data_IF_259460541568
#
_entry.id   IF_259460541568
#
_cell.length_a   1.000
_cell.length_b   1.000
_cell.length_c   1.000
_cell.angle_alpha   90.00
_cell.angle_beta   90.00
_cell.angle_gamma   90.00
#
_symmetry.space_group_name_H-M   'P 1'
#
loop_
_entity.id
_entity.type
_entity.pdbx_description
1 polymer ?
#
# COMPACT_ATOMS: atom_id res chain seq x y z
N UNK A 1 -22.95 4.94 -39.83
CA UNK A 1 -23.80 4.02 -38.91
C UNK A 1 -23.53 3.72 -37.39
N UNK A 2 -24.30 4.33 -36.85
CA UNK A 2 -24.34 4.37 -35.12
C UNK A 2 -23.75 2.96 -34.63
N UNK A 3 -22.28 3.34 -34.22
CA UNK A 3 -21.46 2.08 -33.17
C UNK A 3 -22.52 0.95 -32.05
N UNK A 4 -23.89 1.33 -32.01
CA UNK A 4 -24.52 0.57 -31.36
C UNK A 4 -25.84 0.30 -31.97
N UNK A 5 -25.56 0.35 -33.18
CA UNK A 5 -27.16 -0.57 -34.37
C UNK A 5 -26.70 -2.01 -33.77
N UNK A 6 -28.13 -2.94 -33.86
CA UNK A 6 -28.24 -4.29 -33.56
C UNK A 6 -27.51 -4.61 -31.99
N UNK A 7 -27.59 -3.50 -31.17
CA UNK A 7 -27.10 -4.03 -29.55
C UNK A 7 -28.19 -3.94 -28.79
N UNK A 8 -28.64 -4.84 -27.53
CA UNK A 8 -29.62 -4.37 -26.60
C UNK A 8 -28.60 -3.68 -25.74
N UNK A 9 -29.02 -2.32 -25.11
CA UNK A 9 -28.62 -2.39 -23.87
C UNK A 9 -28.78 -3.59 -22.39
N UNK A 10 -28.15 -3.60 -21.77
CA UNK A 10 -28.52 -4.11 -20.49
C UNK A 10 -29.27 -3.22 -19.50
N UNK A 11 -30.63 -4.07 -19.22
CA UNK A 11 -31.35 -2.79 -18.35
C UNK A 11 -30.55 -2.41 -17.34
N UNK A 12 -31.17 -0.98 -17.02
CA UNK A 12 -30.22 -0.47 -15.48
C UNK A 12 -29.96 -0.66 -14.18
N UNK A 13 -31.55 -1.54 -13.96
CA UNK A 13 -31.66 -2.50 -13.10
C UNK A 13 -30.80 -3.42 -12.47
N UNK A 14 -30.41 -3.85 -13.72
CA UNK A 14 -29.60 -5.57 -13.98
C UNK A 14 -28.32 -5.41 -13.89
N UNK A 15 -27.47 -4.09 -14.46
CA UNK A 15 -26.54 -3.26 -14.13
C UNK A 15 -25.91 -3.30 -13.25
N UNK A 16 -26.96 -2.13 -12.31
CA UNK A 16 -26.79 -2.06 -10.90
C UNK A 16 -26.62 -3.08 -10.04
N UNK A 17 -27.18 -4.51 -10.50
CA UNK A 17 -27.43 -5.65 -9.72
C UNK A 17 -25.98 -6.37 -9.84
N UNK A 18 -25.78 -6.51 -11.02
CA UNK A 18 -24.45 -7.02 -11.37
C UNK A 18 -23.27 -6.03 -10.67
N UNK A 19 -23.04 -4.99 -10.55
CA UNK A 19 -22.12 -3.98 -9.62
C UNK A 19 -22.03 -4.26 -8.54
N UNK A 20 -23.27 -4.32 -7.87
CA UNK A 20 -23.68 -5.07 -6.46
C UNK A 20 -22.95 -6.08 -5.78
N UNK A 21 -23.34 -6.80 -6.92
CA UNK A 21 -22.82 -8.58 -6.77
C UNK A 21 -21.35 -8.34 -6.92
N UNK A 22 -20.68 -7.59 -7.42
CA UNK A 22 -19.39 -7.29 -7.52
C UNK A 22 -18.65 -6.85 -6.51
N UNK A 23 -19.33 -5.83 -6.08
CA UNK A 23 -19.19 -5.33 -4.91
C UNK A 23 -18.69 -5.83 -3.41
N UNK A 24 -19.80 -6.43 -3.44
CA UNK A 24 -20.02 -7.23 -2.15
C UNK A 24 -18.69 -8.75 -2.14
N UNK A 25 -18.72 -9.66 -3.48
CA UNK A 25 -17.37 -9.84 -3.76
C UNK A 25 -16.41 -9.43 -3.52
N UNK A 26 -15.66 -8.57 -4.07
CA UNK A 26 -14.95 -7.51 -3.70
C UNK A 26 -14.13 -7.72 -2.43
N UNK A 27 -15.58 -6.70 -1.59
CA UNK A 27 -15.22 -6.99 0.04
C UNK A 27 -14.94 -8.30 1.01
N UNK A 28 -15.75 -8.98 0.45
CA UNK A 28 -14.83 -10.32 0.23
C UNK A 28 -13.86 -10.82 0.66
N UNK A 29 -12.94 -10.76 -0.49
CA UNK A 29 -11.84 -11.02 -1.39
C UNK A 29 -10.97 -9.78 -0.57
N UNK A 30 -11.02 -8.74 -0.27
CA UNK A 30 -10.98 -7.86 0.97
C UNK A 30 -10.26 -8.18 1.59
N UNK A 31 -11.46 -8.70 3.18
CA UNK A 31 -11.44 -9.22 4.00
C UNK A 31 -10.57 -10.25 4.32
N UNK A 32 -10.95 -11.50 3.20
CA UNK A 32 -10.09 -12.15 3.36
C UNK A 32 -8.41 -11.78 2.98
N UNK A 33 -7.68 -11.20 2.31
CA UNK A 33 -6.72 -10.57 2.24
C UNK A 33 -6.11 -10.04 3.38
N UNK A 34 -7.08 -9.29 3.72
CA UNK A 34 -6.59 -8.34 5.09
C UNK A 34 -6.35 -9.43 6.38
N UNK A 35 -7.00 -10.27 6.68
CA UNK A 35 -7.19 -11.21 7.71
C UNK A 35 -5.76 -11.96 7.75
N UNK A 36 -5.59 -12.71 5.99
CA UNK A 36 -4.09 -12.92 6.19
C UNK A 36 -2.97 -12.84 6.18
N UNK A 37 -2.96 -11.20 5.86
CA UNK A 37 -2.07 -10.06 6.28
C UNK A 37 -1.84 -10.45 7.84
N UNK A 38 -3.04 -9.72 8.41
CA UNK A 38 -2.72 -9.43 9.88
C UNK A 38 -2.27 -10.86 10.52
N UNK A 39 -2.88 -12.02 9.94
CA UNK A 39 -2.33 -13.43 10.50
C UNK A 39 -0.46 -13.79 10.52
N UNK A 40 -0.25 -13.09 8.94
CA UNK A 40 0.95 -13.07 8.65
C UNK A 40 2.07 -12.08 9.35
N UNK A 41 1.44 -11.21 9.96
CA UNK A 41 2.11 -9.76 11.02
C UNK A 41 1.74 -10.44 12.49
N UNK A 42 1.18 -11.11 12.94
CA UNK A 42 0.88 -11.45 14.22
C UNK A 42 1.92 -12.72 14.65
N UNK A 43 2.01 -13.49 13.36
CA UNK A 43 3.14 -14.96 13.78
C UNK A 43 4.61 -14.64 13.85
N UNK A 44 4.44 -13.07 13.46
CA UNK A 44 6.11 -12.69 14.15
C UNK A 44 6.99 -13.67 13.57
N UNK A 45 6.61 -14.45 12.33
CA UNK A 45 8.05 -15.45 11.81
C UNK A 45 8.68 -14.75 10.73
N UNK A 46 10.51 -14.88 11.10
CA UNK A 46 11.52 -14.28 9.86
C UNK A 46 10.73 -14.21 8.86
N UNK A 47 10.28 -15.82 8.23
CA UNK A 47 10.35 -16.43 6.84
C UNK A 47 8.92 -14.85 6.75
N UNK A 48 7.87 -14.47 7.30
CA UNK A 48 6.97 -14.11 6.57
C UNK A 48 7.55 -12.14 6.08
N UNK A 49 8.69 -12.14 6.89
CA UNK A 49 8.78 -10.39 7.06
C UNK A 49 9.16 -9.81 5.54
N UNK A 50 9.67 -10.44 4.36
CA UNK A 50 9.83 -9.90 3.27
C UNK A 50 8.96 -10.00 2.27
N UNK A 51 7.67 -11.19 2.20
CA UNK A 51 6.27 -11.20 1.95
C UNK A 51 5.63 -10.19 2.59
N UNK A 52 5.42 -10.00 4.00
CA UNK A 52 5.00 -8.80 4.17
C UNK A 52 5.38 -7.10 4.16
N UNK A 53 6.64 -7.32 3.70
CA UNK A 53 7.39 -5.59 3.53
C UNK A 53 6.75 -5.57 2.18
N UNK A 54 6.59 -6.59 1.21
CA UNK A 54 6.44 -6.66 -0.31
C UNK A 54 4.41 -6.00 -0.45
N UNK A 55 3.90 -7.03 0.33
CA UNK A 55 2.81 -5.88 0.47
C UNK A 55 2.44 -4.85 1.37
N UNK A 56 3.05 -4.71 2.01
CA UNK A 56 2.86 -3.15 2.93
C UNK A 56 3.16 -2.39 1.66
N UNK A 57 4.57 -2.40 0.81
CA UNK A 57 4.89 -1.64 0.14
C UNK A 57 3.53 -1.76 -1.63
N UNK A 58 3.18 -2.11 -2.08
CA UNK A 58 1.92 -2.42 -2.78
C UNK A 58 0.42 -1.71 -2.45
N UNK A 59 0.45 -2.20 -0.82
CA UNK A 59 -0.65 -1.64 -0.60
C UNK A 59 -1.02 -0.07 -0.38
N UNK A 60 0.34 0.31 -0.05
CA UNK A 60 0.89 1.37 0.34
C UNK A 60 1.28 2.26 -1.11
N UNK A 61 1.86 1.60 -1.91
CA UNK A 61 1.63 2.22 -3.29
C UNK A 61 0.21 2.37 -4.09
N UNK A 62 -0.56 2.02 -3.92
CA UNK A 62 -1.71 1.79 -4.52
C UNK A 62 -2.40 2.92 -3.67
N UNK A 63 -2.88 2.80 -2.73
CA UNK A 63 -3.26 3.52 -1.77
C UNK A 63 -2.50 5.44 -2.01
N UNK A 64 -1.51 5.77 -1.81
CA UNK A 64 -0.94 7.17 -3.04
C UNK A 64 -1.53 7.31 -3.82
N UNK A 65 -1.05 6.29 -4.90
CA UNK A 65 -1.65 6.43 -6.39
C UNK A 65 -3.54 6.82 -6.48
N UNK A 66 -4.38 6.40 -5.75
CA UNK A 66 -5.60 6.43 -5.58
C UNK A 66 -5.99 8.11 -4.95
N UNK A 67 -5.33 8.18 -3.93
CA UNK A 67 -5.25 9.48 -3.31
C UNK A 67 -4.76 10.84 -4.15
N UNK A 68 -3.92 10.15 -4.72
CA UNK A 68 -3.32 11.87 -5.72
C UNK A 68 -4.35 11.96 -7.02
N UNK A 69 -4.89 10.93 -7.58
CA UNK A 69 -5.67 10.92 -8.44
C UNK A 69 -7.32 11.86 -8.24
N UNK A 70 -7.46 11.07 -6.72
CA UNK A 70 -8.51 11.71 -6.60
C UNK A 70 -8.20 13.47 -5.64
N UNK A 71 -7.40 13.83 -5.38
CA UNK A 71 -6.68 15.13 -5.47
C UNK A 71 -6.51 15.85 -6.44
N UNK A 72 -6.31 15.41 -7.21
CA UNK A 72 -6.00 15.60 -8.81
C UNK A 72 -7.42 16.14 -9.32
N UNK A 73 -8.05 15.42 -9.31
CA UNK A 73 -9.66 15.37 -9.19
C UNK A 73 -10.58 16.79 -8.92
N UNK A 74 -10.16 16.89 -7.20
CA UNK A 74 -10.74 18.02 -6.52
C UNK A 74 -10.46 18.80 -7.28
N UNK A 75 -9.31 19.06 -7.00
CA UNK A 75 -8.17 20.21 -7.53
C UNK A 75 -8.49 21.32 -9.07
N UNK A 76 -9.16 19.81 -9.84
CA UNK A 76 -9.83 19.65 -11.18
C UNK A 76 -11.24 20.61 -11.66
N UNK A 77 -11.73 20.32 -10.40
CA UNK A 77 -14.03 20.76 -10.09
C UNK A 77 -13.67 21.72 -9.59
N UNK A 78 -12.84 22.26 -7.74
CA UNK A 78 -12.52 22.88 -7.20
C UNK A 78 -13.77 22.27 -6.34
N UNK A 79 -14.51 21.47 -6.18
CA UNK A 79 -15.34 21.30 -5.56
C UNK A 79 -15.05 19.55 -4.62
N UNK A 80 -15.55 19.45 -3.27
CA UNK A 80 -14.85 18.31 -2.63
C UNK A 80 -16.19 18.60 -2.14
N UNK A 81 -17.01 16.71 -2.61
CA UNK A 81 -18.28 16.26 -1.80
C UNK A 81 -18.09 15.57 -0.38
N UNK A 82 -18.90 15.93 0.31
CA UNK A 82 -18.44 15.08 1.73
C UNK A 82 -18.06 13.85 2.04
N UNK A 83 -18.23 13.16 0.74
CA UNK A 83 -18.36 11.59 0.57
C UNK A 83 -16.52 11.47 -0.03
N UNK A 84 -16.63 12.17 -0.68
CA UNK A 84 -14.95 12.28 -1.14
C UNK A 84 -13.91 12.52 0.30
N UNK A 85 -14.17 13.91 0.53
CA UNK A 85 -13.20 14.21 1.90
C UNK A 85 -13.32 12.74 3.01
N UNK A 86 -14.54 12.10 3.17
CA UNK A 86 -14.63 10.95 4.14
C UNK A 86 -13.54 9.72 3.40
N UNK A 87 -13.91 9.36 2.16
CA UNK A 87 -12.76 8.44 1.45
C UNK A 87 -11.04 8.55 1.64
N UNK A 88 -10.74 10.27 1.61
CA UNK A 88 -9.63 10.50 1.18
C UNK A 88 -9.46 10.41 2.59
N UNK A 89 -9.88 11.20 4.14
CA UNK A 89 -9.38 10.78 5.57
C UNK A 89 -9.40 9.04 5.98
N UNK A 90 -9.90 8.49 5.14
CA UNK A 90 -9.95 7.29 5.58
C UNK A 90 -9.28 6.49 5.06
N UNK A 91 -8.63 6.37 3.06
CA UNK A 91 -7.24 6.45 2.92
C UNK A 91 -5.92 7.10 3.65
N UNK A 92 -5.95 7.90 4.17
CA UNK A 92 -4.90 8.77 4.85
C UNK A 92 -5.20 7.44 6.00
N UNK A 93 -5.89 7.95 6.76
CA UNK A 93 -5.70 6.95 8.12
C UNK A 93 -5.54 5.25 8.00
N UNK A 94 -5.64 4.92 6.76
CA UNK A 94 -5.60 3.36 6.68
C UNK A 94 -3.29 3.39 6.30
N UNK A 95 -2.97 4.45 5.65
CA UNK A 95 -2.35 4.39 5.06
C UNK A 95 -0.78 4.62 6.81
N UNK A 96 -1.34 5.66 7.39
CA UNK A 96 -0.95 5.67 9.01
C UNK A 96 -0.81 4.37 9.57
N UNK A 97 -2.28 3.41 9.42
CA UNK A 97 -2.00 2.49 10.25
C UNK A 97 -1.23 0.97 10.12
N UNK A 98 -0.91 0.82 8.94
CA UNK A 98 -0.52 -0.31 8.13
C UNK A 98 0.95 -0.16 8.19
N UNK A 99 1.62 1.16 8.30
CA UNK A 99 3.18 1.98 8.69
C UNK A 99 3.40 1.47 10.21
N UNK A 100 2.55 2.03 11.03
CA UNK A 100 2.12 1.95 12.40
C UNK A 100 2.93 0.51 12.66
N UNK A 101 1.34 -0.24 12.16
CA UNK A 101 1.89 -1.80 12.43
C UNK A 101 2.83 -2.61 11.70
N UNK A 102 3.66 -2.03 10.69
CA UNK A 102 4.75 -2.57 9.88
C UNK A 102 6.18 -2.05 10.85
N UNK A 103 6.23 -1.20 11.52
CA UNK A 103 7.37 -0.92 12.62
C UNK A 103 6.77 -1.36 13.30
N UNK A 104 5.63 -1.23 14.54
CA UNK A 104 5.67 -1.96 15.64
C UNK A 104 5.42 -3.63 15.77
N UNK A 105 5.18 -4.17 14.52
CA UNK A 105 4.82 -5.46 14.82
C UNK A 105 6.07 -6.84 14.14
N UNK A 106 6.26 -6.00 13.14
CA UNK A 106 7.71 -6.61 12.06
C UNK A 106 8.98 -5.87 12.46
N UNK A 107 9.00 -4.69 13.01
CA UNK A 107 10.51 -3.88 13.24
C UNK A 107 10.83 -4.11 11.25
N UNK A 108 10.16 -3.29 11.06
CA UNK A 108 9.82 -3.29 9.83
C UNK A 108 11.28 -2.96 8.85
N UNK A 109 11.93 -1.92 9.35
CA UNK A 109 12.88 -1.16 8.81
C UNK A 109 14.08 -1.89 9.03
N UNK A 110 14.02 -2.68 10.57
CA UNK A 110 15.71 -3.47 10.74
C UNK A 110 16.36 -4.12 9.82
N UNK A 111 15.45 -4.99 9.13
CA UNK A 111 16.35 -5.85 7.88
C UNK A 111 16.71 -4.89 6.63
N UNK A 112 16.22 -4.02 6.16
CA UNK A 112 16.70 -2.96 5.26
C UNK A 112 18.37 -2.10 6.00
N UNK A 113 18.90 -2.27 7.15
CA UNK A 113 19.83 -1.71 7.87
C UNK A 113 20.74 -2.67 8.35
N UNK A 114 20.26 -3.82 8.20
CA UNK A 114 21.16 -4.82 8.83
C UNK A 114 22.68 -5.68 7.82
N UNK A 115 23.41 -6.14 7.94
CA UNK A 115 23.87 -6.82 7.06
C UNK A 115 23.52 -8.65 6.74
N UNK A 116 23.05 -8.65 5.89
CA UNK A 116 22.82 -10.10 5.53
C UNK A 116 23.92 -11.05 5.25
N UNK A 117 23.58 -12.22 6.34
CA UNK A 117 24.50 -12.76 6.49
C UNK A 117 23.88 -14.77 6.01
N UNK A 118 24.21 -15.72 5.65
CA UNK A 118 23.98 -16.99 5.31
C UNK A 118 22.83 -17.48 6.17
N UNK A 119 23.42 -16.98 7.61
CA UNK A 119 22.17 -17.55 8.56
C UNK A 119 21.12 -16.89 8.61
N UNK A 120 21.35 -15.31 8.89
CA UNK A 120 20.23 -14.31 8.57
C UNK A 120 18.91 -14.22 6.96
N UNK A 121 19.64 -14.93 5.89
CA UNK A 121 19.38 -15.04 4.45
C UNK A 121 18.15 -16.13 4.80
N UNK A 122 18.97 -17.55 5.56
CA UNK A 122 17.83 -18.88 5.74
C UNK A 122 16.99 -18.57 6.73
N UNK A 123 17.05 -18.22 7.85
CA UNK A 123 16.09 -17.44 8.49
C UNK A 123 14.92 -16.35 8.06
N UNK A 124 15.25 -16.07 7.18
CA UNK A 124 14.02 -14.79 6.47
C UNK A 124 13.68 -15.47 5.13
N UNK A 125 13.92 -17.08 4.90
CA UNK A 125 13.81 -18.06 4.20
C UNK A 125 13.63 -17.25 2.48
N UNK A 126 14.60 -16.34 2.63
CA UNK A 126 14.92 -15.72 0.87
C UNK A 126 15.55 -16.32 0.16
N UNK A 127 15.16 -16.26 -1.26
CA UNK A 127 16.17 -16.80 -2.54
C UNK A 127 17.31 -15.45 -2.50
N UNK A 128 18.06 -16.39 -3.60
CA UNK A 128 19.31 -15.08 -4.05
C UNK A 128 18.42 -13.97 -4.64
N UNK A 129 17.47 -13.43 -5.53
CA UNK A 129 16.92 -12.90 -6.41
C UNK A 129 16.43 -11.69 -4.87
N UNK A 130 15.72 -12.40 -3.67
CA UNK A 130 14.94 -11.78 -2.84
C UNK A 130 16.30 -10.62 -1.95
N UNK A 131 17.00 -11.45 -2.19
CA UNK A 131 18.19 -10.96 -1.55
C UNK A 131 18.58 -9.46 -2.65
N UNK A 132 19.13 -10.08 -3.62
CA UNK A 132 19.38 -8.91 -4.90
C UNK A 132 18.45 -7.74 -4.34
N UNK A 133 17.30 -7.87 -4.66
CA UNK A 133 16.52 -6.96 -4.78
C UNK A 133 16.51 -5.81 -3.48
N UNK A 134 16.49 -6.65 -2.01
CA UNK A 134 16.77 -5.75 -0.94
C UNK A 134 18.17 -5.13 -1.00
N UNK A 135 19.20 -5.59 -1.68
CA UNK A 135 20.30 -5.02 -1.48
C UNK A 135 20.71 -3.99 -2.72
N UNK A 136 19.83 -3.81 -3.49
CA UNK A 136 19.58 -2.66 -4.83
C UNK A 136 18.59 -1.67 -4.39
N UNK A 137 17.60 -2.22 -3.38
CA UNK A 137 16.65 -1.05 -2.82
C UNK A 137 17.26 -0.44 -1.74
N UNK A 138 18.07 -0.76 -0.80
CA UNK A 138 18.96 -0.09 0.60
C UNK A 138 20.25 0.76 -0.25
N UNK A 139 20.53 0.47 -1.43
CA UNK A 139 21.70 1.72 -2.07
C UNK A 139 21.04 2.04 -2.72
N UNK A 140 19.26 2.51 -3.30
CA UNK A 140 18.63 3.23 -3.81
C UNK A 140 18.09 4.70 -2.27
N UNK A 141 17.27 3.65 -1.36
CA UNK A 141 17.21 4.44 -0.15
C UNK A 141 18.47 5.12 0.40
N UNK A 142 19.73 4.42 0.46
CA UNK A 142 20.50 5.68 0.48
C UNK A 142 21.10 6.46 0.11
N UNK A 143 21.22 6.20 -1.31
CA UNK A 143 21.55 7.52 -1.59
C UNK A 143 20.50 8.57 -2.09
N UNK A 144 19.11 8.43 -1.39
CA UNK A 144 18.55 9.41 -1.37
C UNK A 144 17.38 9.50 0.29
N UNK A 145 18.38 9.15 1.31
CA UNK A 145 17.92 9.23 2.20
C UNK A 145 17.22 10.45 2.73
N UNK A 146 18.06 11.53 2.34
CA UNK A 146 17.55 12.93 3.36
C UNK A 146 16.01 13.21 2.14
N UNK A 147 15.82 13.29 1.05
CA UNK A 147 15.53 13.34 0.28
C UNK A 147 13.76 12.92 0.94
N UNK A 148 13.91 10.90 1.38
CA UNK A 148 12.79 10.49 1.39
C UNK A 148 12.26 10.69 2.93
N UNK A 149 13.26 10.93 3.79
CA UNK A 149 13.06 11.47 5.24
C UNK A 149 11.84 12.91 4.65
N UNK A 150 12.70 13.31 3.82
CA UNK A 150 11.84 14.81 3.77
C UNK A 150 10.33 14.82 3.50
N UNK A 151 10.21 13.62 2.25
CA UNK A 151 9.23 13.60 1.94
C UNK A 151 8.18 12.85 2.53
N UNK A 152 8.63 11.73 3.68
CA UNK A 152 8.49 10.93 4.68
C UNK A 152 7.43 11.71 5.53
N UNK A 153 7.81 12.90 6.11
CA UNK A 153 7.24 14.41 6.75
C UNK A 153 6.17 15.07 5.87
N UNK A 154 5.97 14.67 4.85
CA UNK A 154 5.14 15.84 3.41
C UNK A 154 3.93 15.26 4.13
N UNK A 155 2.77 16.51 3.24
CA UNK A 155 1.41 16.79 3.21
C UNK A 155 0.84 15.03 2.69
N UNK A 156 0.09 14.35 3.06
CA UNK A 156 -0.67 13.53 1.63
C UNK A 156 -0.96 13.62 0.39
N UNK A 157 -0.59 12.99 -0.45
CA UNK A 157 -0.96 13.29 -1.93
C UNK A 157 0.13 14.02 -3.02
N UNK A 158 1.69 14.00 -1.76
CA UNK A 158 2.50 14.34 -2.33
C UNK A 158 3.25 13.03 -3.11
N UNK A 159 3.67 12.63 -4.00
CA UNK A 159 4.62 11.21 -4.46
C UNK A 159 5.56 11.00 -3.00
N UNK A 160 5.53 9.79 -2.90
CA UNK A 160 6.19 8.83 -1.66
C UNK A 160 6.35 8.99 -0.25
N UNK A 161 4.88 9.86 -0.14
CA UNK A 161 4.77 9.97 1.42
C UNK A 161 5.15 9.00 2.20
N UNK A 162 3.86 7.99 1.67
CA UNK A 162 4.05 6.81 2.66
C UNK A 162 4.56 5.65 2.50
N UNK A 163 5.04 5.52 1.32
CA UNK A 163 6.21 4.94 0.79
C UNK A 163 7.37 4.76 1.58
N UNK A 164 7.67 6.08 1.82
CA UNK A 164 9.19 6.93 2.30
C UNK A 164 9.18 6.42 3.63
N UNK A 165 7.97 6.71 4.53
CA UNK A 165 7.72 6.26 5.89
C UNK A 165 8.10 4.92 6.15
N UNK A 166 7.99 4.17 4.72
CA UNK A 166 8.55 2.28 5.62
C UNK A 166 9.91 2.42 5.82
N UNK A 167 10.66 2.93 5.17
CA UNK A 167 12.14 3.19 5.19
C UNK A 167 13.03 3.17 6.47
N UNK A 168 12.08 4.34 7.26
CA UNK A 168 12.78 4.91 8.25
C UNK A 168 11.81 4.50 9.76
N UNK A 169 12.41 4.83 10.84
CA UNK A 169 11.91 4.33 12.23
C UNK A 169 11.00 5.57 12.14
N UNK A 170 9.04 5.50 12.76
CA UNK A 170 8.57 6.35 12.72
C UNK A 170 9.16 7.14 14.15
N UNK A 171 9.53 8.22 14.18
CA UNK A 171 9.41 9.19 15.38
C UNK A 171 8.22 9.48 16.26
N UNK A 172 8.20 8.72 17.01
CA UNK A 172 6.99 8.93 18.41
C UNK A 172 6.74 10.44 18.54
N UNK A 173 5.37 10.71 17.78
CA UNK A 173 4.72 11.54 17.79
C UNK A 173 4.31 11.54 19.27
#
# INVERSE_FOLDING_TARGET
>A
MSPYHGRIPIPPLLDAQIDQLWMDKMKQQQKAVFSMLKKMMTSRRKQNWFMIFLIIMVLLSNLEFIYQNQKKQIDRYGKTTPQQASMMDSWESSAKILNAHFHALCHGEIPLYMDWNAEAQQAAAMDEKDLEFLTTLKKMVEARAEQLRWLAKGPPGNPLVWISALFFPQEAA
#
